data_IF_379013492866
#
_entry.id   IF_379013492866
#
_cell.length_a   1.000
_cell.length_b   1.000
_cell.length_c   1.000
_cell.angle_alpha   90.00
_cell.angle_beta   90.00
_cell.angle_gamma   90.00
#
_symmetry.space_group_name_H-M   'P 1'
#
loop_
_entity.id
_entity.type
_entity.pdbx_description
1 polymer ?
#
# COMPACT_ATOMS: atom_id res chain seq x y z
N UNK A 1 41.44 -5.02 49.40
CA UNK A 1 40.77 -4.40 48.25
C UNK A 1 39.47 -5.08 48.03
N UNK A 2 38.78 -4.99 48.55
CA UNK A 2 37.47 -4.89 47.97
C UNK A 2 36.47 -4.44 48.88
N UNK A 3 35.58 -3.28 48.98
CA UNK A 3 33.90 -2.98 49.66
C UNK A 3 32.68 -1.70 48.80
N UNK A 4 34.57 -1.11 48.40
CA UNK A 4 33.74 0.33 47.68
C UNK A 4 32.55 0.21 46.58
N UNK A 5 33.05 -1.12 45.67
CA UNK A 5 32.51 -1.36 44.19
C UNK A 5 30.95 -1.31 44.01
N UNK A 6 30.45 -1.66 45.19
CA UNK A 6 28.58 -2.61 45.87
C UNK A 6 27.81 -1.16 46.28
N UNK A 7 28.60 -0.20 46.31
CA UNK A 7 27.51 0.65 47.04
C UNK A 7 27.29 1.65 45.43
N UNK A 8 28.05 1.57 44.42
CA UNK A 8 27.87 2.27 43.04
C UNK A 8 26.88 1.78 42.91
N UNK A 9 26.93 0.44 42.44
CA UNK A 9 25.86 -0.30 41.65
C UNK A 9 24.49 0.04 42.11
N UNK A 10 24.12 -0.33 43.62
CA UNK A 10 23.08 0.28 43.98
C UNK A 10 22.16 1.30 43.88
N UNK A 11 22.88 2.47 44.09
CA UNK A 11 22.62 3.89 43.76
C UNK A 11 22.42 3.79 41.84
N UNK A 12 23.19 3.61 41.13
CA UNK A 12 22.57 3.27 39.69
C UNK A 12 21.40 2.71 40.03
N UNK A 13 21.15 1.66 40.00
CA UNK A 13 20.08 0.97 39.81
C UNK A 13 18.71 1.88 40.56
N UNK A 14 18.41 2.44 41.46
CA UNK A 14 17.21 3.27 42.02
C UNK A 14 16.87 4.65 41.31
N UNK A 15 18.57 5.11 40.46
CA UNK A 15 18.36 6.61 39.55
C UNK A 15 17.45 5.81 38.03
N UNK A 16 17.74 5.01 37.46
CA UNK A 16 17.69 4.14 36.62
C UNK A 16 15.98 4.20 36.68
N UNK A 17 15.93 3.16 37.88
CA UNK A 17 13.83 2.93 37.84
C UNK A 17 13.40 4.28 37.88
N UNK A 18 13.59 5.30 38.65
CA UNK A 18 13.19 6.57 39.27
C UNK A 18 12.80 7.15 37.07
N UNK A 19 13.76 7.47 36.47
CA UNK A 19 13.85 7.84 35.26
C UNK A 19 12.94 7.36 34.13
N UNK A 20 13.00 6.11 34.26
CA UNK A 20 12.56 4.93 33.79
C UNK A 20 10.56 5.21 34.19
N UNK A 21 10.40 5.06 35.22
CA UNK A 21 8.73 5.61 35.91
C UNK A 21 8.73 7.04 35.82
N UNK A 22 9.41 7.88 35.65
CA UNK A 22 9.05 9.37 35.77
C UNK A 22 8.33 9.06 33.81
N UNK A 23 9.45 8.49 32.89
CA UNK A 23 9.41 8.36 31.33
C UNK A 23 8.06 7.49 30.96
N UNK A 24 7.57 6.61 31.69
CA UNK A 24 6.45 6.26 31.66
C UNK A 24 5.28 7.01 32.35
N UNK A 25 5.32 7.80 33.30
CA UNK A 25 4.31 8.53 33.32
C UNK A 25 4.05 10.00 32.94
N UNK A 26 5.19 10.27 31.90
CA UNK A 26 5.03 11.47 31.33
C UNK A 26 4.53 11.14 29.78
N UNK A 27 4.83 9.74 29.24
CA UNK A 27 4.11 9.53 28.18
C UNK A 27 2.68 9.33 27.79
N UNK A 28 2.11 9.59 29.08
CA UNK A 28 0.77 9.69 28.92
C UNK A 28 0.01 11.00 28.16
N UNK A 29 1.00 11.91 28.79
CA UNK A 29 0.76 13.79 28.22
C UNK A 29 1.25 13.74 26.51
N UNK A 30 1.96 13.00 26.09
CA UNK A 30 2.49 12.97 24.52
C UNK A 30 1.15 12.51 23.36
N UNK A 31 -0.16 12.25 24.16
CA UNK A 31 -1.37 11.74 23.14
C UNK A 31 -2.23 13.24 23.33
N UNK A 32 -2.15 14.12 23.97
CA UNK A 32 -2.99 15.36 24.26
C UNK A 32 -2.85 15.82 23.00
N UNK A 33 -1.47 16.36 22.13
CA UNK A 33 -1.47 16.88 20.89
C UNK A 33 -0.80 16.22 20.08
N UNK A 34 -0.77 15.22 19.71
CA UNK A 34 -0.47 14.29 18.33
C UNK A 34 -1.10 15.20 17.01
N UNK A 35 -0.58 15.41 15.82
CA UNK A 35 -1.22 15.64 14.88
C UNK A 35 -2.68 14.70 14.43
N UNK A 36 -3.76 14.90 14.52
CA UNK A 36 -4.69 13.99 13.96
C UNK A 36 -3.94 13.10 12.95
N UNK A 37 -3.87 11.71 13.02
CA UNK A 37 -3.65 11.03 11.48
C UNK A 37 -5.05 10.76 10.72
N UNK A 38 -4.17 10.95 9.23
CA UNK A 38 -5.36 11.27 8.43
C UNK A 38 -6.04 9.84 8.36
N UNK A 39 -7.21 10.11 8.27
CA UNK A 39 -8.18 8.81 8.46
C UNK A 39 -8.17 8.30 6.96
N UNK A 40 -7.75 7.06 6.82
CA UNK A 40 -8.37 6.02 5.90
C UNK A 40 -9.61 6.84 5.14
N UNK A 41 -9.44 6.96 3.75
CA UNK A 41 -10.58 7.05 3.04
C UNK A 41 -11.80 6.06 3.40
N UNK A 42 -11.48 4.85 3.14
CA UNK A 42 -12.44 3.71 3.69
C UNK A 42 -12.81 3.24 5.10
N UNK A 43 -12.56 4.24 5.63
CA UNK A 43 -13.06 4.03 7.21
C UNK A 43 -12.18 4.29 8.00
N UNK A 44 -11.82 5.19 8.87
CA UNK A 44 -10.61 5.46 10.38
C UNK A 44 -11.94 5.24 11.63
N UNK A 45 -12.99 5.18 11.59
CA UNK A 45 -13.33 5.80 13.26
C UNK A 45 -13.42 5.02 14.08
N UNK A 46 -12.97 3.35 13.77
CA UNK A 46 -13.65 2.35 14.94
C UNK A 46 -12.33 1.56 15.81
N UNK A 47 -11.06 2.71 15.70
CA UNK A 47 -10.13 2.28 16.80
C UNK A 47 -8.95 1.72 15.53
N UNK A 48 -7.52 1.49 16.18
CA UNK A 48 -6.01 1.42 15.73
C UNK A 48 -6.24 0.30 14.93
N UNK A 49 -7.48 -1.16 14.64
CA UNK A 49 -7.21 -2.06 14.11
C UNK A 49 -8.16 -1.87 12.78
N UNK A 50 -9.55 -1.16 12.80
CA UNK A 50 -9.67 -0.42 11.82
C UNK A 50 -9.26 0.82 10.88
N UNK A 51 -8.17 1.38 11.40
CA UNK A 51 -7.09 2.52 10.54
C UNK A 51 -6.14 1.59 10.05
N UNK A 52 -5.59 0.37 10.47
CA UNK A 52 -4.94 -0.24 9.85
C UNK A 52 -5.25 -0.96 8.57
N UNK A 53 -6.33 -1.81 8.61
CA UNK A 53 -7.28 -2.04 7.97
C UNK A 53 -7.70 -1.33 6.89
N UNK A 54 -7.89 -0.36 7.02
CA UNK A 54 -8.53 1.16 6.12
C UNK A 54 -6.99 1.31 5.36
N UNK A 55 -5.74 1.27 5.76
CA UNK A 55 -4.39 1.30 4.75
C UNK A 55 -4.26 0.28 4.07
N UNK A 56 -4.68 -1.02 4.66
CA UNK A 56 -4.34 -2.35 3.87
C UNK A 56 -5.14 -2.36 2.63
N UNK A 57 -6.80 -1.70 3.01
CA UNK A 57 -7.88 -1.90 1.86
C UNK A 57 -7.17 -0.84 0.60
N UNK A 58 -6.77 0.34 0.99
CA UNK A 58 -5.98 1.55 0.01
C UNK A 58 -4.75 0.45 -0.51
N UNK A 59 -3.78 0.03 0.31
CA UNK A 59 -2.62 -0.78 -0.43
C UNK A 59 -3.31 -1.80 -1.80
N UNK A 60 -4.53 -2.51 -1.20
CA UNK A 60 -4.49 -3.89 -2.43
C UNK A 60 -5.39 -3.18 -3.57
N UNK A 61 -6.12 -2.24 -3.41
CA UNK A 61 -6.43 -1.29 -4.57
C UNK A 61 -5.46 -0.99 -5.56
N UNK A 62 -4.73 -0.33 -4.47
CA UNK A 62 -3.18 0.46 -5.52
C UNK A 62 -2.67 -0.48 -6.10
N UNK A 63 -2.44 -2.05 -5.67
CA UNK A 63 -1.80 -3.19 -6.21
C UNK A 63 -2.55 -3.53 -7.62
N UNK A 64 -4.08 -3.73 -7.19
CA UNK A 64 -4.87 -3.68 -8.31
C UNK A 64 -4.99 -2.81 -9.19
N UNK A 65 -4.37 -1.66 -8.97
CA UNK A 65 -4.12 -0.35 -10.43
C UNK A 65 -3.11 -0.93 -11.06
N UNK A 66 -1.57 -1.08 -9.81
CA UNK A 66 -0.67 -1.58 -11.01
C UNK A 66 -0.67 -2.96 -12.02
N UNK A 67 -2.02 -3.71 -11.09
CA UNK A 67 -1.89 -4.89 -12.63
C UNK A 67 -2.82 -4.32 -13.12
N UNK A 68 -3.75 -3.50 -13.30
CA UNK A 68 -4.28 -2.96 -14.39
C UNK A 68 -3.42 -1.93 -15.55
N UNK A 69 -2.49 -1.38 -14.88
CA UNK A 69 -1.53 -1.00 -15.98
C UNK A 69 -0.57 -2.03 -16.96
N UNK A 70 -0.14 -3.40 -16.26
CA UNK A 70 0.63 -4.40 -16.64
C UNK A 70 -0.25 -4.79 -18.24
N UNK A 71 -1.78 -4.93 -17.79
CA UNK A 71 -2.60 -5.41 -18.73
C UNK A 71 -2.60 -4.62 -19.78
N UNK A 72 -2.59 -3.29 -19.38
CA UNK A 72 -2.70 -2.27 -20.70
C UNK A 72 -1.81 -2.18 -21.37
N UNK A 73 -0.48 -1.92 -20.87
CA UNK A 73 0.70 -2.33 -21.63
C UNK A 73 1.00 -3.60 -22.56
N UNK A 74 0.62 -5.11 -21.88
CA UNK A 74 0.41 -5.76 -22.96
C UNK A 74 -0.55 -6.05 -24.05
N UNK A 75 -1.56 -4.94 -24.00
CA UNK A 75 -2.27 -5.02 -25.29
C UNK A 75 -2.26 -3.67 -26.40
N UNK A 76 -0.96 -3.17 -26.04
CA UNK A 76 -0.29 -1.55 -26.46
C UNK A 76 0.41 -2.48 -27.23
N UNK A 77 1.50 -3.78 -26.40
CA UNK A 77 2.39 -4.39 -27.26
C UNK A 77 1.65 -5.15 -28.47
N UNK A 78 0.45 -5.74 -28.10
CA UNK A 78 -0.21 -6.95 -29.38
C UNK A 78 -0.51 -5.77 -30.45
N UNK A 79 -0.80 -4.60 -30.17
CA UNK A 79 -1.45 -3.71 -31.13
C UNK A 79 -0.23 -2.64 -31.99
N UNK A 80 0.56 -2.84 -31.63
CA UNK A 80 1.85 -2.28 -32.24
C UNK A 80 2.72 -3.69 -32.93
N UNK A 81 2.71 -4.54 -32.39
CA UNK A 81 3.06 -5.57 -33.19
C UNK A 81 2.48 -6.22 -34.36
N UNK A 82 0.75 -6.00 -34.37
CA UNK A 82 0.09 -6.40 -35.43
C UNK A 82 0.29 -5.69 -36.76
N UNK A 83 0.46 -3.77 -36.38
CA UNK A 83 0.40 -2.71 -36.98
C UNK A 83 2.03 -2.99 -37.50
N UNK A 84 2.92 -3.33 -37.07
CA UNK A 84 4.49 -3.93 -37.93
C UNK A 84 3.95 -4.61 -38.90
N UNK A 85 3.62 -5.78 -38.33
CA UNK A 85 3.43 -6.70 -39.03
C UNK A 85 2.62 -6.06 -40.87
N UNK A 86 1.28 -5.26 -40.76
CA UNK A 86 1.06 -4.60 -41.82
C UNK A 86 2.26 -3.97 -42.48
N UNK A 87 2.91 -3.22 -41.73
CA UNK A 87 3.93 -2.59 -42.38
C UNK A 87 4.88 -3.41 -43.01
N UNK A 88 4.83 -4.90 -42.28
CA UNK A 88 6.14 -5.82 -43.41
C UNK A 88 5.49 -6.14 -44.32
N UNK A 89 4.11 -6.15 -44.66
CA UNK A 89 3.60 -6.85 -45.69
C UNK A 89 3.23 -8.09 -45.56
N UNK A 90 3.18 -8.84 -44.43
CA UNK A 90 3.33 -9.94 -43.25
C UNK A 90 1.83 -10.24 -42.75
N UNK A 91 1.67 -9.14 -42.32
CA UNK A 91 -0.08 -8.88 -41.97
C UNK A 91 -1.07 -8.61 -42.19
N UNK A 92 -2.47 -9.14 -42.03
CA UNK A 92 -3.77 -8.49 -43.22
C UNK A 92 -4.07 -7.14 -41.75
N UNK A 93 -4.94 -6.15 -42.30
CA UNK A 93 -5.28 -4.90 -41.85
C UNK A 93 -7.04 -5.40 -40.51
N UNK A 94 -7.38 -6.68 -41.02
CA UNK A 94 -7.98 -7.58 -40.31
C UNK A 94 -7.54 -8.04 -38.83
N UNK A 95 -6.49 -8.29 -38.92
CA UNK A 95 -6.13 -9.06 -37.67
C UNK A 95 -5.34 -7.75 -36.61
N UNK A 96 -5.23 -6.44 -37.80
CA UNK A 96 -4.60 -5.38 -36.51
C UNK A 96 -6.66 -5.05 -36.04
N UNK A 97 -7.36 -5.35 -36.98
CA UNK A 97 -9.17 -4.52 -36.25
C UNK A 97 -9.24 -5.96 -35.12
N UNK A 98 -8.85 -7.11 -35.59
CA UNK A 98 -8.93 -8.29 -34.57
C UNK A 98 -8.45 -7.84 -33.11
N UNK A 99 -7.14 -7.66 -33.09
CA UNK A 99 -6.13 -6.78 -31.81
C UNK A 99 -6.83 -6.20 -30.84
N UNK A 100 -7.33 -5.22 -31.78
CA UNK A 100 -8.16 -3.67 -30.93
C UNK A 100 -9.12 -4.30 -30.28
N UNK A 101 -10.48 -5.19 -31.04
CA UNK A 101 -11.68 -5.46 -30.71
C UNK A 101 -11.37 -6.62 -29.07
N UNK A 102 -10.25 -7.22 -29.01
CA UNK A 102 -9.67 -7.82 -28.59
C UNK A 102 -9.25 -7.35 -27.22
N UNK A 103 -8.52 -6.09 -27.71
CA UNK A 103 -7.72 -4.91 -26.69
C UNK A 103 -8.86 -4.00 -25.85
N UNK A 104 -9.87 -3.91 -26.78
CA UNK A 104 -11.23 -2.95 -26.24
C UNK A 104 -11.98 -3.89 -24.77
N UNK A 105 -11.93 -5.26 -25.38
CA UNK A 105 -13.10 -6.30 -24.41
C UNK A 105 -12.27 -6.09 -22.71
N UNK A 106 -10.96 -6.61 -22.98
CA UNK A 106 -10.13 -7.06 -22.50
C UNK A 106 -9.96 -5.35 -21.12
N UNK A 107 -9.96 -4.29 -21.64
CA UNK A 107 -9.73 -2.77 -21.17
C UNK A 107 -10.86 -2.79 -20.09
N UNK A 108 -12.45 -3.45 -21.09
CA UNK A 108 -13.82 -3.17 -20.17
C UNK A 108 -13.99 -4.38 -19.11
N UNK A 109 -13.44 -5.39 -19.16
CA UNK A 109 -13.06 -6.27 -18.11
C UNK A 109 -12.33 -6.15 -17.13
N UNK A 110 -11.34 -5.23 -17.28
CA UNK A 110 -10.68 -4.85 -15.93
C UNK A 110 -10.74 -3.60 -15.61
N UNK A 111 -11.42 -2.76 -15.87
CA UNK A 111 -12.44 -1.84 -15.58
C UNK A 111 -13.42 -2.22 -14.87
N UNK A 112 -14.59 -3.07 -14.87
CA UNK A 112 -15.36 -3.40 -14.94
C UNK A 112 -14.83 -4.33 -12.95
N UNK A 113 -13.84 -4.91 -12.84
CA UNK A 113 -13.51 -5.80 -12.06
C UNK A 113 -12.45 -4.87 -10.97
N UNK A 114 -11.93 -4.18 -11.50
CA UNK A 114 -11.37 -2.86 -10.88
C UNK A 114 -12.49 -1.78 -10.20
N UNK A 115 -13.84 -1.29 -10.92
CA UNK A 115 -14.85 -1.13 -9.93
C UNK A 115 -15.10 -2.30 -8.82
N UNK A 116 -15.53 -3.24 -9.62
CA UNK A 116 -16.24 -4.72 -8.24
C UNK A 116 -15.27 -4.67 -7.04
N UNK A 117 -14.20 -4.44 -8.02
CA UNK A 117 -12.84 -4.74 -6.27
C UNK A 117 -13.15 -3.59 -5.40
N UNK A 118 -12.91 -2.42 -5.83
CA UNK A 118 -13.54 -1.11 -5.01
C UNK A 118 -15.29 -0.57 -4.24
N UNK A 119 -15.83 -1.65 -5.03
CA UNK A 119 -17.07 -1.57 -4.31
C UNK A 119 -17.09 -2.86 -3.11
N UNK A 120 -16.52 -3.88 -2.88
CA UNK A 120 -16.05 -4.77 -2.12
C UNK A 120 -15.09 -4.90 -0.60
N UNK A 121 -13.97 -3.63 -0.88
CA UNK A 121 -13.38 -3.15 0.10
C UNK A 121 -13.57 -2.06 0.31
#
# INVERSE_FOLDING_TARGET
>A
MKFSILRYFRSAFSRTGALLLTGLLTAGQAIADLPNIEQPTSGGGGGTYNTFMGYAKMGGLALGLLVCVGAFIAVAHAVITSFHDIRKGKGTWTDFLLYGVVGIILILVVIYLATKASDIL
#
